data_IF_235475014212
#
_entry.id   IF_235475014212
#
_cell.length_a   1.000
_cell.length_b   1.000
_cell.length_c   1.000
_cell.angle_alpha   90.00
_cell.angle_beta   90.00
_cell.angle_gamma   90.00
#
_symmetry.space_group_name_H-M   'P 1'
#
loop_
_entity.id
_entity.type
_entity.pdbx_description
1 polymer ?
#
# COMPACT_ATOMS: atom_id res chain seq x y z
N UNK A 1 3.58 -7.36 -5.14
CA UNK A 1 4.27 -6.03 -5.60
C UNK A 1 5.83 -5.95 -4.99
N UNK A 2 5.84 -5.50 -4.48
CA UNK A 2 7.56 -4.94 -3.61
C UNK A 2 8.56 -6.25 -4.07
N UNK A 3 8.53 -7.63 -3.54
CA UNK A 3 8.94 -8.66 -3.69
C UNK A 3 9.57 -8.73 -4.67
N UNK A 4 8.65 -9.32 -5.92
CA UNK A 4 8.82 -9.40 -7.22
C UNK A 4 9.50 -8.06 -7.78
N UNK A 5 9.28 -6.70 -7.66
CA UNK A 5 10.23 -5.87 -8.30
C UNK A 5 11.32 -5.43 -7.82
N UNK A 6 11.93 -5.90 -6.22
CA UNK A 6 13.30 -6.20 -5.95
C UNK A 6 14.33 -7.51 -6.55
N UNK A 7 13.17 -8.44 -7.02
CA UNK A 7 13.65 -9.64 -7.62
C UNK A 7 14.05 -9.03 -9.17
N UNK A 8 13.40 -8.33 -9.59
CA UNK A 8 13.45 -7.69 -10.77
C UNK A 8 14.47 -6.71 -11.14
N UNK A 9 14.70 -6.15 -9.86
CA UNK A 9 15.69 -4.96 -9.96
C UNK A 9 17.29 -5.75 -10.40
N UNK A 10 17.09 -6.83 -8.83
CA UNK A 10 18.65 -7.56 -9.36
C UNK A 10 18.83 -8.29 -10.37
N UNK A 11 17.92 -8.79 -10.90
CA UNK A 11 18.52 -9.53 -12.34
C UNK A 11 18.25 -8.53 -13.39
N UNK A 12 17.74 -7.70 -13.24
CA UNK A 12 17.97 -6.59 -14.41
C UNK A 12 19.53 -6.37 -14.48
N UNK A 13 19.84 -5.93 -13.11
CA UNK A 13 21.45 -5.45 -12.45
C UNK A 13 22.29 -6.34 -12.92
N UNK A 14 21.94 -7.85 -12.71
CA UNK A 14 22.97 -8.64 -13.13
C UNK A 14 22.94 -9.26 -14.55
N UNK A 15 22.50 -8.69 -15.36
CA UNK A 15 22.38 -9.00 -17.02
C UNK A 15 21.45 -9.94 -17.35
N UNK A 16 20.56 -10.85 -16.50
CA UNK A 16 19.51 -11.71 -16.67
C UNK A 16 18.65 -11.52 -17.07
N UNK A 17 18.01 -10.48 -18.50
CA UNK A 17 17.03 -10.20 -18.79
C UNK A 17 15.55 -10.72 -18.70
N UNK A 18 15.53 -12.06 -19.21
CA UNK A 18 14.51 -12.81 -19.21
C UNK A 18 14.41 -13.56 -18.09
N UNK A 19 15.14 -13.37 -16.85
CA UNK A 19 14.68 -14.22 -15.80
C UNK A 19 13.56 -12.91 -14.95
N UNK A 20 14.32 -11.24 -15.20
CA UNK A 20 13.97 -10.32 -14.59
C UNK A 20 12.05 -10.61 -14.96
N UNK A 21 11.98 -10.70 -16.44
CA UNK A 21 10.64 -10.90 -17.38
C UNK A 21 9.81 -11.87 -16.65
N UNK A 22 10.37 -13.11 -16.27
CA UNK A 22 9.55 -14.04 -15.60
C UNK A 22 9.67 -13.78 -14.23
N UNK A 23 10.21 -12.80 -13.61
CA UNK A 23 10.09 -12.31 -12.31
C UNK A 23 8.62 -11.18 -12.03
N UNK A 24 8.53 -10.43 -13.00
CA UNK A 24 7.44 -9.53 -13.45
C UNK A 24 5.89 -10.34 -13.81
N UNK A 25 5.74 -10.88 -14.59
CA UNK A 25 5.20 -11.92 -14.94
C UNK A 25 4.80 -13.09 -14.18
N UNK A 26 5.15 -13.73 -13.13
CA UNK A 26 5.03 -14.43 -11.73
C UNK A 26 4.37 -13.71 -11.13
N UNK A 27 4.64 -11.78 -10.72
CA UNK A 27 4.04 -11.42 -10.01
C UNK A 27 3.03 -11.17 -10.17
N UNK A 28 2.64 -10.08 -11.75
CA UNK A 28 1.46 -10.02 -12.04
C UNK A 28 -0.29 -11.50 -11.79
N UNK A 29 0.52 -12.65 -12.03
CA UNK A 29 -0.24 -13.86 -11.80
C UNK A 29 -0.80 -13.52 -10.50
N UNK A 30 0.41 -13.70 -9.59
CA UNK A 30 0.72 -13.60 -8.24
C UNK A 30 -0.78 -12.47 -7.40
N UNK A 31 -0.41 -11.32 -8.18
CA UNK A 31 -1.46 -10.08 -7.83
C UNK A 31 -3.05 -10.57 -8.15
N UNK A 32 -3.38 -10.87 -8.98
CA UNK A 32 -4.65 -11.58 -9.39
C UNK A 32 -4.88 -12.34 -8.98
N UNK A 33 -4.23 -13.73 -8.51
CA UNK A 33 -4.78 -14.71 -7.63
C UNK A 33 -4.82 -13.97 -6.13
N UNK A 34 -4.12 -13.70 -5.70
CA UNK A 34 -4.49 -12.92 -4.63
C UNK A 34 -5.64 -12.14 -4.33
N UNK A 35 -5.81 -10.96 -5.32
CA UNK A 35 -7.27 -10.23 -5.97
C UNK A 35 -8.28 -10.94 -5.66
N UNK A 36 -8.51 -12.52 -6.57
CA UNK A 36 -9.28 -13.12 -6.95
C UNK A 36 -9.90 -13.67 -4.65
N UNK A 37 -8.51 -14.68 -4.30
CA UNK A 37 -8.70 -14.79 -3.22
C UNK A 37 -9.66 -13.65 -2.37
N UNK A 38 -8.53 -12.90 -2.02
CA UNK A 38 -9.02 -11.82 -0.98
C UNK A 38 -10.50 -11.41 -1.25
N UNK A 39 -10.94 -11.21 -2.51
CA UNK A 39 -12.47 -10.47 -2.50
C UNK A 39 -13.21 -11.59 -2.64
N UNK A 40 -13.16 -12.96 -2.65
CA UNK A 40 -13.76 -14.21 -1.79
C UNK A 40 -14.22 -14.67 -0.50
N UNK A 41 -13.04 -13.89 0.22
CA UNK A 41 -13.18 -14.31 1.56
C UNK A 41 -13.68 -12.88 2.05
N UNK A 42 -13.27 -11.45 1.69
CA UNK A 42 -13.55 -10.30 2.37
C UNK A 42 -15.18 -10.48 1.70
N UNK A 43 -15.35 -10.73 1.28
CA UNK A 43 -17.10 -10.35 0.25
C UNK A 43 -18.22 -11.69 1.18
N UNK A 44 -17.38 -12.79 1.34
CA UNK A 44 -18.48 -13.49 2.01
C UNK A 44 -18.14 -13.56 3.80
N UNK A 45 -17.30 -13.15 4.25
CA UNK A 45 -16.74 -13.06 5.97
C UNK A 45 -16.92 -12.16 6.22
N UNK A 46 -17.01 -11.23 5.45
CA UNK A 46 -17.24 -9.44 5.53
C UNK A 46 -18.09 -8.91 7.46
N UNK A 47 -19.21 -9.64 7.51
CA UNK A 47 -19.79 -9.82 8.45
C UNK A 47 -19.52 -10.23 9.33
N UNK A 48 -19.06 -11.25 9.55
CA UNK A 48 -18.46 -12.11 10.56
C UNK A 48 -17.27 -11.35 11.11
N UNK A 49 -16.12 -11.05 10.30
CA UNK A 49 -15.04 -10.09 10.42
C UNK A 49 -15.12 -9.04 11.32
N UNK A 50 -16.45 -8.35 10.61
CA UNK A 50 -16.60 -6.80 11.47
C UNK A 50 -17.58 -7.32 12.78
N UNK A 51 -18.19 -8.04 12.98
CA UNK A 51 -18.41 -8.41 14.35
C UNK A 51 -17.63 -8.80 15.27
N UNK A 52 -16.71 -9.67 14.93
CA UNK A 52 -15.62 -10.24 15.69
C UNK A 52 -14.68 -9.43 15.64
N UNK A 53 -14.76 -7.34 15.35
CA UNK A 53 -14.07 -6.47 15.84
C UNK A 53 -14.95 -5.32 16.31
N UNK A 54 -16.26 -5.97 16.79
CA UNK A 54 -17.10 -5.83 17.63
C UNK A 54 -18.43 -4.14 16.88
N UNK A 55 -18.67 -4.15 15.85
CA UNK A 55 -19.20 -3.57 15.23
C UNK A 55 -20.63 -4.42 15.67
N UNK A 56 -21.62 -3.89 15.72
CA UNK A 56 -23.13 -4.25 15.86
C UNK A 56 -24.62 -3.27 15.34
N UNK A 57 -25.21 -3.20 15.03
CA UNK A 57 -26.57 -2.92 14.70
C UNK A 57 -26.86 -2.10 13.61
N UNK A 58 -26.74 -1.07 13.46
CA UNK A 58 -26.55 -0.12 11.65
C UNK A 58 -25.65 -0.03 11.26
N UNK A 59 -24.47 -0.03 12.45
CA UNK A 59 -23.16 0.18 12.05
C UNK A 59 -22.66 -1.13 11.30
N UNK A 60 -22.53 -2.35 11.87
CA UNK A 60 -22.64 -3.82 10.97
C UNK A 60 -22.84 -3.44 9.80
N UNK A 61 -24.27 -3.25 9.84
CA UNK A 61 -24.85 -3.59 8.52
C UNK A 61 -24.44 -2.64 7.57
N UNK A 62 -24.12 -1.13 8.08
CA UNK A 62 -23.52 0.18 7.07
C UNK A 62 -21.85 -0.21 6.82
N UNK A 63 -21.18 -1.21 7.42
CA UNK A 63 -19.88 -1.35 7.35
C UNK A 63 -19.72 -2.61 6.24
N UNK A 64 -20.69 -3.44 6.57
CA UNK A 64 -20.84 -4.58 5.66
C UNK A 64 -21.55 -4.44 4.44
N UNK A 65 -21.95 -3.53 4.10
CA UNK A 65 -22.40 -2.89 2.79
C UNK A 65 -21.58 -2.33 1.92
N UNK A 66 -20.33 -1.01 2.75
CA UNK A 66 -19.45 -0.57 2.73
C UNK A 66 -18.09 -1.95 1.53
N UNK A 67 -17.74 -2.28 2.49
CA UNK A 67 -16.81 -3.43 2.48
C UNK A 67 -16.88 -4.93 1.70
N UNK A 68 -18.31 -5.26 1.56
CA UNK A 68 -18.77 -5.76 0.24
C UNK A 68 -18.18 -4.85 -1.55
N UNK A 69 -18.46 -3.72 -1.46
CA UNK A 69 -18.79 -2.98 -2.49
C UNK A 69 -17.05 -3.10 -2.62
N UNK A 70 -15.98 -2.39 -1.75
CA UNK A 70 -14.31 -2.36 -1.83
C UNK A 70 -14.32 -3.87 -2.03
N UNK A 71 -14.77 -5.08 -1.53
CA UNK A 71 -14.46 -6.18 -1.85
C UNK A 71 -14.33 -6.54 -3.69
N UNK A 72 -15.17 -6.74 -4.17
CA UNK A 72 -15.53 -6.32 -5.42
C UNK A 72 -15.35 -5.72 -6.56
N UNK A 73 -14.36 -4.41 -5.82
CA UNK A 73 -13.20 -3.59 -6.70
C UNK A 73 -11.66 -3.55 -6.00
N UNK A 74 -11.41 -5.46 -5.04
CA UNK A 74 -10.05 -5.40 -4.84
C UNK A 74 -9.22 -5.54 -5.78
N UNK A 75 -9.38 -6.24 -6.73
CA UNK A 75 -8.60 -6.09 -7.87
C UNK A 75 -7.93 -5.20 -8.68
N UNK A 76 -8.71 -3.92 -8.71
CA UNK A 76 -8.29 -2.83 -8.80
C UNK A 76 -6.99 -2.26 -7.98
N UNK A 77 -7.75 -2.26 -6.60
CA UNK A 77 -6.87 -2.04 -5.66
C UNK A 77 -5.53 -2.39 -5.38
N UNK A 78 -5.49 -3.73 -5.65
CA UNK A 78 -4.21 -4.89 -5.73
C UNK A 78 -3.16 -4.48 -6.77
N UNK A 79 -3.95 -4.83 -7.93
CA UNK A 79 -3.16 -4.22 -8.87
C UNK A 79 -2.47 -2.81 -9.06
N UNK A 80 -3.63 -1.55 -8.81
CA UNK A 80 -3.33 -0.06 -8.85
C UNK A 80 -1.60 -0.33 -7.89
N UNK A 81 -1.64 -0.83 -6.55
CA UNK A 81 -0.63 -0.71 -5.55
C UNK A 81 0.54 -1.54 -6.00
N UNK A 82 0.00 -2.96 -6.22
CA UNK A 82 0.89 -3.81 -6.42
C UNK A 82 1.93 -3.48 -8.00
N UNK A 83 1.62 -2.98 -8.66
CA UNK A 83 2.16 -2.33 -10.28
C UNK A 83 3.31 -1.24 -9.53
N UNK A 84 2.93 -0.33 -8.57
CA UNK A 84 3.73 0.63 -7.87
C UNK A 84 5.60 0.61 -7.99
N UNK A 85 5.31 -0.57 -7.32
CA UNK A 85 6.92 -1.04 -6.94
C UNK A 85 7.86 -1.15 -8.43
N UNK A 86 6.88 -1.80 -9.55
CA UNK A 86 7.66 -1.81 -10.47
C UNK A 86 7.88 -1.01 -11.22
N UNK A 87 6.87 -0.01 -11.56
CA UNK A 87 6.93 1.25 -12.11
C UNK A 87 8.33 2.07 -11.59
N UNK A 88 8.57 2.23 -10.48
CA UNK A 88 9.64 2.33 -9.68
C UNK A 88 10.73 1.94 -9.94
N UNK A 89 11.25 0.50 -9.91
CA UNK A 89 12.19 -0.16 -10.57
C UNK A 89 12.86 0.22 -12.02
N UNK A 90 11.48 0.54 -12.88
CA UNK A 90 12.27 0.72 -14.34
C UNK A 90 12.81 1.88 -14.38
N UNK A 91 13.16 2.69 -13.27
CA UNK A 91 13.68 3.98 -13.08
C UNK A 91 12.30 5.09 -13.33
N UNK A 92 11.25 4.98 -13.34
CA UNK A 92 10.22 6.46 -13.49
C UNK A 92 9.19 6.05 -12.32
N UNK A 93 10.10 6.61 -11.25
CA UNK A 93 9.10 7.08 -10.18
C UNK A 93 7.77 8.08 -10.60
N UNK A 94 8.40 8.93 -11.18
CA UNK A 94 7.08 10.37 -11.73
C UNK A 94 6.17 9.46 -12.06
N UNK A 95 5.97 8.72 -13.44
CA UNK A 95 4.81 7.40 -13.59
C UNK A 95 4.49 7.00 -12.47
N UNK A 96 4.77 6.35 -11.34
CA UNK A 96 4.17 5.69 -10.12
C UNK A 96 3.80 7.22 -9.47
N UNK A 97 4.20 8.12 -9.50
CA UNK A 97 3.50 9.19 -8.37
C UNK A 97 2.29 9.49 -9.27
N UNK A 98 2.62 9.64 -10.80
CA UNK A 98 1.26 10.20 -11.52
C UNK A 98 0.16 9.41 -11.81
N UNK A 99 0.15 7.92 -11.45
CA UNK A 99 -0.45 7.33 -11.38
C UNK A 99 -1.57 7.42 -9.90
N UNK A 100 -1.04 7.60 -8.87
CA UNK A 100 -1.21 7.27 -7.77
C UNK A 100 -1.90 8.76 -7.34
N UNK A 101 -1.46 10.27 -7.98
CA UNK A 101 -2.07 11.08 -8.04
C UNK A 101 -3.53 11.01 -8.80
N UNK A 102 -3.50 10.92 -9.72
CA UNK A 102 -4.45 10.51 -10.98
C UNK A 102 -5.87 9.86 -9.93
N UNK A 103 -5.62 9.09 -9.67
CA UNK A 103 -6.29 7.90 -9.01
C UNK A 103 -6.90 8.75 -7.60
N UNK A 104 -6.04 9.56 -6.59
CA UNK A 104 -6.45 10.16 -5.55
C UNK A 104 -7.38 11.37 -6.09
N UNK A 105 -6.84 12.19 -7.32
CA UNK A 105 -8.35 12.79 -7.25
C UNK A 105 -9.28 12.27 -8.01
N UNK A 106 -9.52 11.64 -8.63
CA UNK A 106 -10.22 11.05 -9.48
C UNK A 106 -11.29 10.56 -8.31
N UNK A 107 -10.67 10.08 -7.20
CA UNK A 107 -11.57 9.78 -6.11
C UNK A 107 -12.47 10.91 -4.92
N UNK A 108 -11.29 11.76 -4.99
CA UNK A 108 -11.40 13.15 -4.30
C UNK A 108 -13.01 13.60 -5.43
N UNK A 109 -12.95 13.93 -6.51
CA UNK A 109 -13.92 14.30 -7.19
C UNK A 109 -14.82 13.44 -7.05
N UNK A 110 -15.15 12.14 -7.62
CA UNK A 110 -16.06 11.02 -7.23
C UNK A 110 -16.54 10.80 -5.50
N UNK A 111 -15.92 11.48 -4.65
CA UNK A 111 -16.68 11.45 -3.47
C UNK A 111 -17.32 12.68 -3.38
N UNK A 112 -17.12 13.50 -3.71
CA UNK A 112 -17.93 14.86 -3.93
C UNK A 112 -18.97 14.70 -4.80
N UNK A 113 -19.01 13.78 -6.02
CA UNK A 113 -20.12 14.00 -6.98
C UNK A 113 -21.21 12.91 -6.41
N UNK A 114 -20.60 11.20 -5.69
CA UNK A 114 -21.72 10.33 -5.38
C UNK A 114 -21.95 10.75 -3.81
N UNK A 115 -21.23 10.96 -2.85
CA UNK A 115 -21.41 11.37 -1.26
C UNK A 115 -22.18 12.75 -1.30
N UNK A 116 -21.82 13.85 -2.13
CA UNK A 116 -22.55 15.10 -1.94
C UNK A 116 -23.53 15.33 -2.74
N UNK A 117 -23.04 15.17 -4.15
CA UNK A 117 -24.28 15.29 -4.95
C UNK A 117 -25.66 14.56 -5.04
N UNK A 118 -25.09 13.04 -5.49
CA UNK A 118 -25.77 11.90 -5.41
C UNK A 118 -26.42 11.65 -4.07
N UNK A 119 -25.81 11.90 -2.98
CA UNK A 119 -26.25 11.49 -1.85
C UNK A 119 -26.39 9.94 -1.35
N UNK A 120 -25.64 9.41 -2.13
CA UNK A 120 -25.29 7.84 -2.01
C UNK A 120 -24.50 7.08 -1.03
N UNK A 121 -24.05 8.01 0.14
CA UNK A 121 -23.79 7.65 1.62
C UNK A 121 -22.09 7.19 1.44
N UNK A 122 -22.01 6.09 2.39
CA UNK A 122 -21.22 5.25 2.25
C UNK A 122 -20.76 4.12 1.25
N UNK A 123 -21.76 4.11 0.16
CA UNK A 123 -22.03 3.21 -1.04
C UNK A 123 -21.22 4.32 -1.83
N UNK A 124 -21.68 5.22 -2.23
CA UNK A 124 -21.01 6.03 -2.70
C UNK A 124 -19.45 6.27 -3.07
N UNK A 125 -19.35 6.67 -1.56
CA UNK A 125 -17.60 6.49 -0.94
C UNK A 125 -17.04 5.33 -1.35
N UNK A 126 -17.42 4.29 -1.33
CA UNK A 126 -16.67 2.67 -2.05
C UNK A 126 -16.54 2.64 -3.03
N UNK A 127 -17.80 3.31 -3.61
CA UNK A 127 -17.67 3.16 -5.44
C UNK A 127 -16.54 4.25 -5.90
N UNK A 128 -16.56 5.41 -5.46
CA UNK A 128 -15.95 6.50 -5.63
C UNK A 128 -13.59 6.08 -5.16
N UNK A 129 -13.85 4.92 -4.48
CA UNK A 129 -12.25 4.79 -3.65
C UNK A 129 -12.01 3.28 -4.68
N UNK A 130 -12.88 2.85 -5.26
CA UNK A 130 -12.63 1.85 -6.25
C UNK A 130 -12.24 2.73 -7.84
N UNK A 131 -13.36 3.19 -7.82
CA UNK A 131 -12.72 4.22 -9.21
C UNK A 131 -11.68 5.07 -9.42
N UNK A 132 -11.00 5.18 -8.08
CA UNK A 132 -9.69 5.92 -7.91
C UNK A 132 -9.44 4.87 -8.64
N UNK A 133 -8.94 4.09 -7.58
CA UNK A 133 -8.00 3.17 -8.03
C UNK A 133 -8.03 2.27 -9.37
N UNK A 134 -9.13 1.90 -10.19
CA UNK A 134 -9.08 1.48 -11.25
C UNK A 134 -8.76 2.70 -12.35
N UNK A 135 -8.63 4.19 -11.73
CA UNK A 135 -7.60 4.97 -12.87
C UNK A 135 -6.11 4.81 -12.40
N UNK A 136 -5.84 4.61 -11.23
CA UNK A 136 -4.36 4.07 -10.59
C UNK A 136 -3.95 2.86 -11.48
N UNK A 137 -4.69 1.81 -11.86
CA UNK A 137 -4.28 0.69 -12.05
C UNK A 137 -4.43 1.09 -13.88
N UNK A 138 -5.32 1.45 -14.49
CA UNK A 138 -5.59 1.77 -15.46
C UNK A 138 -3.90 2.66 -16.41
N UNK A 139 -3.60 3.11 -15.49
CA UNK A 139 -2.53 4.18 -15.56
C UNK A 139 -1.04 3.22 -15.67
N UNK A 140 -1.11 2.22 -14.62
CA UNK A 140 0.05 1.61 -14.19
C UNK A 140 0.32 0.58 -15.87
N UNK A 141 -0.94 -0.43 -15.80
CA UNK A 141 -1.61 -0.80 -17.22
C UNK A 141 -1.02 0.24 -18.43
N UNK A 142 -1.47 0.95 -18.56
CA UNK A 142 -0.94 1.86 -19.99
C UNK A 142 0.60 1.53 -19.60
N UNK A 143 1.07 2.49 -18.83
CA UNK A 143 2.40 2.53 -18.63
C UNK A 143 3.20 1.23 -19.00
N UNK A 144 2.63 0.04 -18.09
CA UNK A 144 3.64 -1.29 -18.84
C UNK A 144 3.83 -1.49 -20.18
N UNK A 145 2.45 -1.35 -21.06
CA UNK A 145 1.98 -1.53 -22.17
C UNK A 145 2.96 -0.68 -23.32
N UNK A 146 3.20 0.81 -23.23
CA UNK A 146 3.86 1.66 -23.73
C UNK A 146 5.16 1.08 -23.63
N UNK A 147 5.67 1.50 -22.34
CA UNK A 147 6.94 0.91 -22.39
C UNK A 147 7.66 -0.57 -22.74
N UNK A 148 6.69 -1.73 -23.22
CA UNK A 148 6.60 -2.56 -23.80
C UNK A 148 7.43 -3.67 -22.51
N UNK A 149 7.04 -2.95 -20.95
CA UNK A 149 7.44 -3.89 -19.66
C UNK A 149 6.11 -4.90 -19.22
N UNK A 150 5.21 -5.04 -20.30
CA UNK A 150 4.31 -5.99 -20.23
C UNK A 150 4.19 -8.08 -20.43
N UNK A 151 4.95 -8.17 -19.03
CA UNK A 151 5.29 -9.54 -19.59
C UNK A 151 4.09 -10.12 -18.65
N UNK A 152 3.88 -11.58 -19.36
CA UNK A 152 2.59 -12.39 -18.95
C UNK A 152 2.96 -13.83 -19.01
N UNK A 153 4.26 -14.08 -19.73
CA UNK A 153 4.48 -15.36 -20.05
C UNK A 153 5.28 -15.77 -18.58
N UNK A 154 5.07 -17.35 -18.07
CA UNK A 154 5.43 -17.74 -17.40
C UNK A 154 6.05 -19.04 -17.19
N UNK A 155 7.52 -19.46 -17.33
CA UNK A 155 7.67 -20.61 -16.88
C UNK A 155 7.50 -21.31 -16.19
N UNK A 156 6.57 -22.64 -16.28
CA UNK A 156 6.25 -23.29 -14.93
C UNK A 156 7.15 -24.12 -14.27
N UNK A 157 8.31 -24.05 -14.97
CA UNK A 157 9.29 -25.08 -14.26
C UNK A 157 10.32 -23.80 -13.61
N UNK A 158 10.09 -22.79 -13.23
CA UNK A 158 10.69 -21.65 -12.21
C UNK A 158 9.48 -21.33 -11.37
N UNK A 159 8.24 -21.31 -11.58
CA UNK A 159 7.13 -20.52 -10.66
C UNK A 159 7.47 -20.72 -9.80
N UNK A 160 7.58 -21.89 -9.04
CA UNK A 160 7.08 -22.24 -7.62
C UNK A 160 8.10 -21.64 -6.52
N UNK A 161 9.73 -21.76 -7.46
CA UNK A 161 10.72 -21.34 -6.91
C UNK A 161 10.69 -19.81 -6.75
N UNK A 162 10.22 -18.80 -8.03
CA UNK A 162 9.90 -17.53 -8.17
C UNK A 162 8.65 -17.08 -7.01
N UNK A 163 7.34 -17.79 -6.88
CA UNK A 163 7.11 -17.41 -6.11
C UNK A 163 7.19 -17.65 -4.41
N UNK A 164 7.96 -18.49 -3.83
CA UNK A 164 8.75 -18.59 -2.53
C UNK A 164 9.54 -17.39 -2.47
N UNK A 165 10.54 -16.91 -3.27
CA UNK A 165 11.58 -15.80 -3.57
C UNK A 165 10.47 -14.55 -3.22
N UNK A 166 9.04 -14.43 -3.74
CA UNK A 166 8.62 -12.95 -3.97
C UNK A 166 8.00 -13.05 -2.80
N UNK A 167 7.12 -13.89 -2.16
CA UNK A 167 6.83 -14.42 -0.79
C UNK A 167 7.57 -13.79 0.38
N UNK A 168 8.97 -14.51 0.21
CA UNK A 168 10.20 -14.40 1.42
C UNK A 168 10.46 -12.74 0.97
N UNK A 169 10.31 -12.35 0.30
CA UNK A 169 10.83 -10.91 0.49
C UNK A 169 9.89 -10.04 0.61
N UNK A 170 8.82 -10.29 0.10
CA UNK A 170 6.94 -9.43 0.09
C UNK A 170 6.72 -9.77 1.87
N UNK A 171 6.45 -10.97 3.02
CA UNK A 171 6.14 -10.72 3.86
C UNK A 171 6.73 -9.94 4.67
N UNK A 172 8.00 -9.13 5.01
CA UNK A 172 8.48 -8.19 5.62
C UNK A 172 7.88 -6.47 5.29
N UNK A 173 7.58 -6.40 3.76
CA UNK A 173 7.08 -5.04 3.96
C UNK A 173 5.16 -5.45 4.15
N UNK A 174 4.79 -6.41 3.78
CA UNK A 174 3.22 -7.18 4.48
C UNK A 174 2.91 -6.94 5.83
N UNK A 175 4.39 -7.55 6.54
CA UNK A 175 4.04 -7.29 8.08
C UNK A 175 4.36 -5.60 8.82
N UNK A 176 5.18 -4.80 8.04
CA UNK A 176 5.28 -3.64 8.12
C UNK A 176 4.04 -2.73 7.71
N UNK A 177 3.11 -3.01 6.68
CA UNK A 177 2.03 -2.50 6.83
C UNK A 177 0.92 -2.90 7.65
N UNK A 178 1.08 -4.22 8.11
CA UNK A 178 -0.16 -4.62 8.77
C UNK A 178 0.26 -4.13 10.64
N UNK A 179 1.06 -3.84 10.48
CA UNK A 179 1.42 -3.84 12.24
C UNK A 179 1.22 -2.22 12.76
N UNK A 180 0.95 -1.05 12.00
CA UNK A 180 0.13 -0.14 12.80
C UNK A 180 -1.26 -0.75 12.85
N UNK A 181 -2.04 -1.46 11.59
CA UNK A 181 -3.27 -1.67 12.04
C UNK A 181 -3.56 -2.33 12.75
N UNK A 182 -2.85 -3.35 13.32
CA UNK A 182 -2.85 -4.43 14.46
C UNK A 182 -3.14 -3.92 15.85
N UNK A 183 -1.98 -2.58 15.78
CA UNK A 183 -1.24 -1.70 16.73
C UNK A 183 -2.93 -0.66 17.81
N UNK A 184 -3.60 -0.48 16.45
CA UNK A 184 -4.78 0.63 16.46
C UNK A 184 -5.75 -0.26 17.44
N UNK A 185 -6.30 -1.47 16.66
CA UNK A 185 -7.30 -2.18 17.16
C UNK A 185 -6.62 -2.70 19.06
N UNK A 186 -5.51 -2.75 19.53
CA UNK A 186 -5.19 -3.12 20.94
C UNK A 186 -5.68 -1.73 21.69
N UNK A 187 -4.50 -0.39 21.30
CA UNK A 187 -5.05 1.06 21.13
C UNK A 187 -6.37 1.01 21.69
N UNK A 188 -7.16 0.85 20.94
CA UNK A 188 -8.58 1.22 20.82
C UNK A 188 -8.98 0.64 21.84
N UNK A 189 -8.75 -0.91 22.26
CA UNK A 189 -9.57 -1.64 23.43
C UNK A 189 -9.14 -1.26 24.16
N UNK A 190 -7.81 -1.05 24.69
CA UNK A 190 -7.42 -0.46 25.95
C UNK A 190 -7.77 1.18 26.50
N UNK A 191 -7.92 1.72 25.31
CA UNK A 191 -8.40 3.21 25.47
C UNK A 191 -9.92 2.88 26.06
N UNK A 192 -10.57 2.31 25.03
CA UNK A 192 -11.96 2.03 25.65
C UNK A 192 -12.08 1.61 27.06
N UNK A 193 -11.39 0.36 27.27
CA UNK A 193 -10.94 0.39 28.64
C UNK A 193 -10.60 1.24 29.81
N UNK A 194 -9.59 1.79 30.43
CA UNK A 194 -8.86 2.47 30.81
C UNK A 194 -9.34 4.07 30.87
N UNK A 195 -9.25 4.68 29.65
CA UNK A 195 -9.92 5.81 29.69
C UNK A 195 -11.39 6.60 28.93
N UNK A 196 -12.27 5.52 28.61
CA UNK A 196 -13.67 5.75 27.69
C UNK A 196 -13.50 6.44 26.55
N UNK A 197 -14.56 7.39 26.43
CA UNK A 197 -14.41 7.42 24.70
C UNK A 197 -12.90 8.74 24.83
N UNK A 198 -13.28 9.65 25.91
CA UNK A 198 -12.40 10.95 25.78
C UNK A 198 -10.57 10.27 25.76
N UNK A 199 -9.97 9.14 25.55
CA UNK A 199 -9.05 8.62 25.53
C UNK A 199 -8.77 8.13 24.24
N UNK A 200 -10.26 7.70 23.15
CA UNK A 200 -10.23 6.90 22.41
C UNK A 200 -10.08 8.41 20.89
N UNK A 201 -11.00 9.42 21.49
CA UNK A 201 -11.11 10.45 20.73
C UNK A 201 -9.53 11.20 20.74
N UNK A 202 -8.94 11.27 21.90
CA UNK A 202 -7.09 12.15 22.20
C UNK A 202 -6.45 11.17 21.06
N UNK A 203 -6.81 9.74 21.30
CA UNK A 203 -5.47 8.78 20.46
C UNK A 203 -6.12 8.81 19.12
N UNK A 204 -7.10 8.73 18.70
CA UNK A 204 -7.42 9.24 17.10
C UNK A 204 -6.46 10.64 16.48
N UNK A 205 -6.88 11.49 17.31
CA UNK A 205 -5.77 12.63 16.84
C UNK A 205 -4.64 12.74 16.91
N UNK A 206 -4.17 11.52 17.62
CA UNK A 206 -2.61 11.22 17.88
C UNK A 206 -2.37 10.67 16.43
N UNK A 207 -3.33 10.26 16.43
CA UNK A 207 -2.88 8.55 15.01
C UNK A 207 -3.00 9.39 13.79
N UNK A 208 -3.69 10.87 13.44
CA UNK A 208 -3.75 10.74 12.26
C UNK A 208 -2.54 11.54 11.95
N UNK A 209 -1.52 12.12 13.10
CA UNK A 209 -0.44 12.93 12.93
C UNK A 209 0.58 11.88 12.54
N UNK A 210 0.48 11.07 13.58
CA UNK A 210 1.72 9.83 13.25
C UNK A 210 1.58 9.41 11.68
N UNK A 211 0.25 8.92 11.34
CA UNK A 211 0.12 8.72 9.80
C UNK A 211 0.77 9.19 8.84
N UNK A 212 0.75 10.66 8.71
CA UNK A 212 1.62 11.78 7.97
C UNK A 212 3.02 11.63 8.09
N UNK A 213 3.83 11.84 9.40
CA UNK A 213 5.15 11.03 9.31
C UNK A 213 5.53 10.02 8.79
N UNK A 214 4.48 8.76 9.19
CA UNK A 214 5.08 7.22 8.47
C UNK A 214 4.69 7.65 7.15
N UNK A 215 4.11 7.90 6.24
CA UNK A 215 3.77 7.88 4.69
C UNK A 215 5.16 8.69 4.42
N UNK A 216 6.00 10.00 5.26
CA UNK A 216 6.98 10.54 4.59
C UNK A 216 7.69 9.73 4.76
N UNK A 217 8.05 9.09 6.01
CA UNK A 217 9.33 7.95 6.29
C UNK A 217 9.37 6.43 5.37
N UNK A 218 8.37 6.04 4.80
CA UNK A 218 7.55 5.05 4.03
C UNK A 218 8.00 5.60 2.42
N UNK A 219 7.91 6.92 2.33
CA UNK A 219 8.54 7.65 0.87
C UNK A 219 9.79 7.82 1.15
N UNK A 220 10.31 7.81 1.79
CA UNK A 220 12.26 7.38 2.04
C UNK A 220 12.46 5.61 1.45
N UNK A 221 12.20 5.22 2.46
CA UNK A 221 11.86 3.37 2.00
C UNK A 221 11.83 3.22 0.65
N UNK A 222 10.39 3.80 -0.04
CA UNK A 222 10.05 3.55 -1.48
C UNK A 222 10.88 4.02 -2.59
N UNK A 223 11.75 4.84 -2.24
CA UNK A 223 12.63 5.80 -3.29
C UNK A 223 13.79 5.36 -3.10
N UNK A 224 14.40 4.48 -2.19
CA UNK A 224 15.76 3.99 -1.77
C UNK A 224 15.60 2.64 -2.48
N UNK A 225 14.74 1.94 -2.15
CA UNK A 225 14.84 0.42 -2.51
C UNK A 225 15.05 0.12 -3.91
N UNK A 226 14.36 0.64 -5.14
CA UNK A 226 15.16 0.27 -6.45
C UNK A 226 16.77 0.80 -6.59
N UNK A 227 16.86 1.76 -6.09
CA UNK A 227 18.58 2.25 -5.86
C UNK A 227 19.29 1.32 -4.78
N UNK A 228 18.84 0.81 -4.08
CA UNK A 228 19.51 -0.48 -3.09
C UNK A 228 19.73 -1.71 -4.02
N UNK A 229 18.40 -2.12 -4.47
CA UNK A 229 18.05 -3.31 -5.24
C UNK A 229 18.65 -3.51 -6.36
N UNK A 230 19.19 -2.47 -7.04
CA UNK A 230 19.94 -2.20 -8.48
C UNK A 230 21.61 -2.42 -8.14
N UNK A 231 22.15 -1.70 -7.14
CA UNK A 231 23.48 -1.73 -6.22
C UNK A 231 23.57 -3.38 -5.95
N UNK A 232 23.21 -3.69 -4.86
CA UNK A 232 23.05 -5.26 -4.76
C UNK A 232 23.39 -6.42 -5.63
N UNK A 233 22.27 -5.74 -6.75
CA UNK A 233 22.49 -6.93 -7.68
C UNK A 233 24.13 -6.79 -8.58
N UNK A 234 24.29 -5.29 -8.88
CA UNK A 234 25.57 -5.14 -9.76
C UNK A 234 26.59 -5.35 -8.93
N UNK A 235 26.48 -5.60 -7.33
CA UNK A 235 27.90 -6.10 -6.22
C UNK A 235 28.59 -5.12 -6.08
N UNK A 236 27.75 -3.72 -6.09
CA UNK A 236 28.17 -2.73 -5.65
C UNK A 236 28.05 -2.21 -4.63
N UNK A 237 29.02 -2.78 -3.08
CA UNK A 237 28.78 -2.85 -1.97
C UNK A 237 29.07 -1.04 -1.41
N UNK A 238 29.64 -0.62 -2.43
CA UNK A 238 30.45 0.61 -1.29
C UNK A 238 29.41 1.88 -2.30
N UNK A 239 28.21 1.75 -3.27
CA UNK A 239 27.01 2.37 -3.15
C UNK A 239 25.66 2.05 -2.81
N UNK A 240 25.78 0.75 -2.46
CA UNK A 240 24.65 0.39 -1.82
C UNK A 240 24.66 0.29 -0.12
N UNK A 241 25.90 0.65 0.85
CA UNK A 241 26.22 1.40 1.88
C UNK A 241 26.06 2.44 1.98
N UNK A 242 26.21 3.79 0.71
CA UNK A 242 25.83 5.14 0.71
C UNK A 242 24.73 5.21 0.52
N UNK A 243 23.60 4.62 -0.22
CA UNK A 243 22.34 4.45 0.08
C UNK A 243 21.49 4.53 0.87
N UNK A 244 22.00 3.23 1.29
CA UNK A 244 21.93 3.13 3.11
C UNK A 244 21.62 4.22 4.21
N UNK A 245 23.38 4.96 4.16
CA UNK A 245 23.01 5.82 5.13
C UNK A 245 22.65 6.78 4.71
N UNK A 246 22.60 7.40 3.37
CA UNK A 246 21.98 8.79 3.02
C UNK A 246 20.30 8.35 3.37
N UNK A 247 19.69 6.87 3.53
CA UNK A 247 18.38 6.70 3.43
C UNK A 247 17.95 6.77 5.26
N UNK A 248 18.56 6.14 6.22
CA UNK A 248 18.88 6.26 7.57
C UNK A 248 19.14 7.77 7.96
N UNK A 249 19.77 8.68 7.24
CA UNK A 249 20.01 9.67 8.02
C UNK A 249 19.13 11.16 7.58
N UNK A 250 18.15 10.54 6.53
CA UNK A 250 17.28 11.50 5.88
C UNK A 250 15.67 11.56 7.25
N UNK A 251 15.34 9.75 7.23
CA UNK A 251 14.55 9.37 8.00
C UNK A 251 14.87 10.05 9.47
N UNK A 252 15.79 9.66 10.00
CA UNK A 252 16.00 10.01 11.57
C UNK A 252 15.87 11.05 11.41
N UNK A 253 16.40 11.92 10.33
CA UNK A 253 16.17 14.04 10.61
C UNK A 253 14.34 14.07 10.18
N UNK A 254 13.68 13.52 9.37
CA UNK A 254 12.73 13.61 9.62
C UNK A 254 12.07 12.95 10.97
N UNK A 255 12.39 12.15 10.68
CA UNK A 255 11.72 11.48 12.30
C UNK A 255 12.02 12.49 13.59
N UNK A 256 13.27 13.39 13.89
CA UNK A 256 13.41 14.22 14.76
C UNK A 256 12.63 15.42 14.60
N UNK A 257 12.62 15.95 13.17
CA UNK A 257 11.44 16.74 12.98
C UNK A 257 10.28 16.60 13.14
N UNK A 258 9.84 15.27 12.78
CA UNK A 258 8.27 15.10 13.11
C UNK A 258 7.98 15.09 14.50
N UNK A 259 8.69 14.55 15.58
CA UNK A 259 8.37 14.40 16.95
C UNK A 259 8.92 16.13 17.28
N UNK A 260 9.68 16.67 17.11
CA UNK A 260 9.89 18.27 17.80
C UNK A 260 8.36 18.62 16.81
N UNK A 261 8.05 18.68 16.01
CA UNK A 261 6.81 19.72 15.04
C UNK A 261 5.39 18.88 16.72
N UNK A 262 5.65 17.28 16.22
CA UNK A 262 4.58 17.19 17.28
C UNK A 262 4.31 17.88 19.08
N UNK A 263 5.71 17.63 19.51
CA UNK A 263 5.96 18.15 20.97
C UNK A 263 5.37 19.82 20.85
N UNK A 264 5.70 20.41 20.10
CA UNK A 264 5.62 21.98 20.03
C UNK A 264 4.28 22.56 19.87
N UNK A 265 3.49 21.50 18.77
CA UNK A 265 2.12 21.25 18.87
C UNK A 265 0.97 20.75 20.04
N UNK A 266 1.40 19.94 20.90
CA UNK A 266 0.94 19.44 21.41
C UNK A 266 -0.10 19.77 22.20
N UNK A 267 -0.60 20.95 22.59
CA UNK A 267 -1.66 22.37 23.28
C UNK A 267 -2.47 21.94 22.29
N UNK A 268 -2.39 21.73 21.11
CA UNK A 268 -3.37 22.74 19.42
C UNK A 268 -3.65 20.76 18.96
N UNK A 269 -2.53 19.89 19.70
CA UNK A 269 -3.02 18.37 18.96
C UNK A 269 -4.40 17.50 19.90
N UNK A 270 -5.72 17.75 19.07
CA UNK A 270 -6.33 17.05 20.47
C UNK A 270 -6.89 17.99 21.73
N UNK A 271 -6.78 19.19 21.55
CA UNK A 271 -7.73 20.24 22.40
C UNK A 271 -8.93 20.25 21.93
N UNK A 272 -10.00 19.39 23.05
CA UNK A 272 -11.23 19.96 23.05
C UNK A 272 -11.61 21.14 24.35
#
# INVERSE_FOLDING_TARGET
GMGGAVYYSINAAEKKGKRAEEFIATSWWLLVIVSVISTIIIYSFSSKILGLLGADGIILTNATDYIKIIALGAILQILGTGMMPFIRNYGNSFWSMFAMVGGFITNIVLDFIFVWIYEMGMKGAATATIAGQGVTAAIAIIYALYNKKFYVYVSLKNVKEMCGAIFRVGLAPFGLALTPNISLVFINRFSASYGGEKAIATYACVSYIICIIYLILQGVGDGSQPLMSRFYGEKDQESLRGVQRMAYIFAIILAVCGGIIMYVNRANIGGV
#
